data_IF_999068586465
#
_entry.id   IF_999068586465
#
_cell.length_a   1.000
_cell.length_b   1.000
_cell.length_c   1.000
_cell.angle_alpha   90.00
_cell.angle_beta   90.00
_cell.angle_gamma   90.00
#
_symmetry.space_group_name_H-M   'P 1'
#
loop_
_entity.id
_entity.type
_entity.pdbx_description
1 polymer ?
#
# COMPACT_ATOMS: atom_id res chain seq x y z
N UNK A 1 14.50 -12.49 21.62
CA UNK A 1 13.71 -12.68 20.26
C UNK A 1 14.47 -13.57 20.08
N UNK A 2 12.94 -14.96 19.42
CA UNK A 2 14.35 -15.87 19.30
C UNK A 2 12.84 -16.46 17.97
N UNK A 3 13.15 -17.08 16.76
CA UNK A 3 11.80 -17.53 15.51
C UNK A 3 12.43 -17.02 14.30
N UNK A 4 11.12 -17.39 13.72
CA UNK A 4 11.21 -16.67 12.28
C UNK A 4 9.64 -15.59 12.44
N UNK A 5 10.42 -14.18 11.94
CA UNK A 5 9.43 -13.41 12.13
C UNK A 5 8.62 -12.97 10.85
N UNK A 6 7.49 -12.74 10.72
CA UNK A 6 7.15 -12.23 9.38
C UNK A 6 8.08 -10.88 8.70
N UNK A 7 8.28 -10.70 7.20
CA UNK A 7 9.05 -9.99 6.48
C UNK A 7 8.09 -8.84 5.81
N UNK A 8 7.43 -8.58 6.96
CA UNK A 8 6.14 -7.44 6.11
C UNK A 8 6.77 -6.21 5.52
N UNK A 9 8.21 -5.84 5.99
CA UNK A 9 8.66 -4.76 4.67
C UNK A 9 8.92 -5.11 3.42
N UNK A 10 9.38 -6.10 3.36
CA UNK A 10 9.90 -7.16 2.33
C UNK A 10 8.12 -6.93 1.61
N UNK A 11 7.31 -7.68 2.24
CA UNK A 11 6.23 -7.90 1.44
C UNK A 11 5.46 -6.58 0.83
N UNK A 12 5.88 -5.34 1.84
CA UNK A 12 4.90 -3.95 0.98
C UNK A 12 6.25 -3.55 0.07
N UNK A 13 7.27 -3.47 -0.12
CA UNK A 13 8.48 -3.38 -1.39
C UNK A 13 7.79 -3.91 -2.32
N UNK A 14 7.46 -5.33 -2.57
CA UNK A 14 6.86 -6.48 -3.60
C UNK A 14 5.43 -5.51 -3.86
N UNK A 15 4.76 -5.38 -2.65
CA UNK A 15 3.16 -4.42 -3.22
C UNK A 15 3.49 -3.58 -3.94
N UNK A 16 4.77 -2.55 -3.45
CA UNK A 16 4.94 -1.00 -4.17
C UNK A 16 5.47 -1.69 -5.58
N UNK A 17 6.03 -2.46 -6.14
CA UNK A 17 6.47 -2.93 -7.22
C UNK A 17 4.97 -3.12 -8.17
N UNK A 18 4.57 -3.87 -7.71
CA UNK A 18 3.09 -4.28 -8.49
C UNK A 18 2.08 -3.52 -8.14
N UNK A 19 1.31 -3.38 -7.53
CA UNK A 19 0.36 -2.36 -7.17
C UNK A 19 -0.03 -0.65 -7.52
N UNK A 20 1.38 -0.37 -7.23
CA UNK A 20 1.57 0.99 -7.64
C UNK A 20 2.64 1.09 -9.55
N UNK A 21 2.92 0.02 -10.31
CA UNK A 21 3.38 -0.15 -11.46
C UNK A 21 2.92 0.89 -12.56
N UNK A 22 1.68 0.85 -12.28
CA UNK A 22 0.48 1.73 -13.64
C UNK A 22 1.12 2.97 -14.03
N UNK A 23 1.40 3.78 -12.45
CA UNK A 23 1.44 4.95 -12.54
C UNK A 23 3.55 5.78 -12.66
N UNK A 24 4.28 4.43 -12.33
CA UNK A 24 5.23 4.64 -12.92
C UNK A 24 5.19 5.11 -14.30
N UNK A 25 6.52 6.27 -14.57
CA UNK A 25 6.32 6.82 -16.10
C UNK A 25 7.22 5.11 -16.56
N UNK A 26 6.88 5.08 -17.89
CA UNK A 26 7.41 4.48 -18.90
C UNK A 26 8.71 5.10 -19.09
N UNK A 27 9.72 4.81 -18.73
CA UNK A 27 11.16 4.68 -19.27
C UNK A 27 10.77 4.78 -20.97
N UNK A 28 11.33 5.88 -21.34
CA UNK A 28 11.26 6.46 -22.92
C UNK A 28 12.90 6.49 -22.72
N UNK A 29 13.46 6.28 -23.15
CA UNK A 29 14.90 6.21 -24.28
C UNK A 29 14.47 7.43 -24.88
N UNK A 30 14.84 8.85 -24.26
CA UNK A 30 15.30 9.81 -25.14
C UNK A 30 16.43 10.04 -25.98
N UNK A 31 16.78 10.24 -27.31
CA UNK A 31 18.08 9.87 -27.87
C UNK A 31 19.12 9.60 -27.26
N UNK A 32 19.04 8.53 -26.77
CA UNK A 32 20.39 7.77 -25.89
C UNK A 32 21.24 7.02 -27.20
N UNK A 33 22.80 8.03 -27.28
CA UNK A 33 23.87 7.48 -28.21
C UNK A 33 24.29 5.75 -28.13
N UNK A 34 24.50 5.17 -29.10
CA UNK A 34 24.87 3.38 -29.01
C UNK A 34 25.48 3.18 -27.75
N UNK A 35 25.96 4.59 -27.90
CA UNK A 35 27.60 3.53 -26.26
C UNK A 35 27.10 3.18 -24.91
N UNK A 36 25.90 4.21 -24.54
CA UNK A 36 25.31 3.83 -23.31
C UNK A 36 24.31 3.15 -23.25
N UNK A 37 24.06 2.40 -24.79
CA UNK A 37 23.03 1.54 -24.87
C UNK A 37 23.35 -0.03 -24.39
N UNK A 38 25.28 -0.40 -24.87
CA UNK A 38 25.41 -1.13 -24.71
C UNK A 38 25.71 -1.29 -23.10
N UNK A 39 26.10 -0.44 -22.25
CA UNK A 39 26.86 -0.41 -20.69
C UNK A 39 25.02 -0.61 -19.92
N UNK A 40 24.19 -0.52 -21.05
CA UNK A 40 22.32 -0.86 -19.99
C UNK A 40 22.12 -2.12 -20.40
N UNK A 41 22.68 -2.99 -21.11
CA UNK A 41 22.14 -3.89 -21.53
C UNK A 41 23.28 -5.18 -20.52
N UNK A 42 24.32 -4.62 -20.38
CA UNK A 42 25.56 -5.63 -19.55
C UNK A 42 24.84 -5.27 -18.06
N UNK A 43 23.83 -4.57 -17.38
CA UNK A 43 23.70 -3.92 -16.18
C UNK A 43 22.40 -5.06 -16.23
N UNK A 44 21.72 -5.17 -17.24
CA UNK A 44 20.35 -5.75 -16.66
C UNK A 44 20.16 -7.51 -16.96
N UNK A 45 21.55 -8.32 -17.11
CA UNK A 45 21.52 -9.38 -17.38
C UNK A 45 22.31 -10.01 -15.85
N UNK A 46 23.00 -9.27 -15.05
CA UNK A 46 22.99 -9.63 -13.62
C UNK A 46 21.13 -8.95 -13.09
N UNK A 47 20.40 -9.96 -12.06
CA UNK A 47 19.91 -10.25 -11.78
C UNK A 47 19.85 -8.73 -9.95
N UNK A 48 19.86 -7.08 -10.44
CA UNK A 48 20.02 -6.13 -10.31
C UNK A 48 18.44 -5.72 -10.41
N UNK A 49 17.30 -6.20 -10.82
CA UNK A 49 16.20 -5.80 -10.94
C UNK A 49 15.30 -5.15 -10.06
N UNK A 50 15.83 -4.65 -9.52
CA UNK A 50 15.22 -3.62 -8.17
C UNK A 50 16.39 -2.94 -7.75
N UNK A 51 15.85 -1.73 -7.70
CA UNK A 51 16.01 -0.65 -7.21
C UNK A 51 16.78 0.74 -8.00
N UNK A 52 17.19 0.88 -9.47
CA UNK A 52 18.10 1.96 -9.98
C UNK A 52 17.51 2.68 -10.98
N UNK A 53 16.69 2.20 -11.66
CA UNK A 53 16.16 3.42 -13.00
C UNK A 53 14.43 4.24 -12.75
N UNK A 54 14.05 3.81 -11.50
CA UNK A 54 12.81 4.29 -11.75
C UNK A 54 12.83 5.97 -10.19
N UNK A 55 14.03 6.78 -10.54
CA UNK A 55 14.63 7.54 -9.71
C UNK A 55 13.51 8.72 -10.62
N UNK A 56 12.90 9.16 -11.07
CA UNK A 56 11.97 9.88 -10.73
C UNK A 56 10.03 9.64 -10.60
N UNK A 57 10.37 9.72 -8.77
CA UNK A 57 8.80 9.79 -8.17
C UNK A 57 8.04 11.13 -8.67
N UNK A 58 7.47 10.64 -9.34
CA UNK A 58 6.21 11.98 -9.92
C UNK A 58 5.95 12.55 -8.63
N UNK A 59 5.97 13.87 -8.13
CA UNK A 59 5.18 14.16 -7.07
C UNK A 59 3.89 14.07 -6.73
N UNK A 60 3.40 13.40 -5.72
CA UNK A 60 1.92 12.78 -5.69
C UNK A 60 0.96 13.82 -6.14
N UNK A 61 1.11 15.16 -6.05
CA UNK A 61 0.35 16.12 -6.64
C UNK A 61 0.44 15.96 -8.11
N UNK A 62 1.74 15.71 -9.10
CA UNK A 62 1.42 16.07 -10.08
C UNK A 62 0.51 14.65 -10.93
N UNK A 63 0.61 13.52 -10.12
CA UNK A 63 -0.21 12.62 -10.61
C UNK A 63 -1.80 12.78 -11.15
N UNK A 64 -2.93 12.37 -12.26
CA UNK A 64 -3.97 12.39 -12.49
C UNK A 64 -4.65 12.44 -10.71
N UNK A 65 -6.00 12.73 -10.25
CA UNK A 65 -6.72 12.30 -9.21
C UNK A 65 -7.01 10.99 -9.04
N UNK A 66 -7.65 10.52 -9.73
CA UNK A 66 -7.50 8.92 -9.71
C UNK A 66 -6.22 7.95 -9.21
N UNK A 67 -4.93 8.38 -9.51
CA UNK A 67 -3.39 7.98 -9.34
C UNK A 67 -3.52 8.25 -8.21
N UNK A 68 -3.89 9.51 -7.72
CA UNK A 68 -2.86 9.86 -6.25
C UNK A 68 -3.74 9.49 -5.49
N UNK A 69 -5.20 8.62 -5.57
CA UNK A 69 -5.99 8.40 -4.35
C UNK A 69 -6.04 6.67 -4.55
N UNK A 70 -5.62 6.18 -5.52
CA UNK A 70 -4.93 4.68 -5.35
C UNK A 70 -3.45 4.63 -4.75
N UNK A 71 -3.01 5.20 -4.99
CA UNK A 71 -1.72 5.28 -4.20
C UNK A 71 -1.71 5.80 -2.95
N UNK A 72 -2.67 6.54 -2.71
CA UNK A 72 -2.63 6.67 -1.38
C UNK A 72 -3.61 5.65 -0.36
N UNK A 73 -4.72 4.98 -0.82
CA UNK A 73 -5.43 3.98 -0.57
C UNK A 73 -4.25 2.84 -0.37
N UNK A 74 -3.13 1.90 -1.79
CA UNK A 74 -2.47 1.41 -1.79
C UNK A 74 -1.69 1.68 -0.50
N UNK A 75 -1.58 2.57 -0.13
CA UNK A 75 -0.15 2.68 1.07
C UNK A 75 -0.99 2.70 2.39
N UNK A 76 -2.47 3.05 2.36
CA UNK A 76 -3.30 2.57 3.90
C UNK A 76 -3.06 1.52 4.12
N UNK A 77 -3.45 0.35 2.66
CA UNK A 77 -3.38 -1.15 3.08
C UNK A 77 -2.03 -1.74 3.32
N UNK A 78 -1.16 -0.98 3.12
CA UNK A 78 0.08 -1.60 3.32
C UNK A 78 0.69 -1.29 5.29
N UNK A 79 -0.03 0.10 5.41
CA UNK A 79 -0.24 0.44 7.02
C UNK A 79 -0.57 -0.37 7.53
N UNK A 80 -2.04 -0.72 7.56
CA UNK A 80 -2.62 -1.88 7.99
C UNK A 80 -2.05 -3.17 8.36
N UNK A 81 -1.91 -3.42 7.70
CA UNK A 81 -1.03 -4.73 7.40
C UNK A 81 0.39 -4.62 8.43
N UNK A 82 0.95 -3.87 8.24
CA UNK A 82 2.16 -3.08 9.00
C UNK A 82 1.62 -3.23 10.60
N UNK A 83 0.51 -2.49 10.81
CA UNK A 83 0.39 -2.09 12.14
C UNK A 83 -0.40 -3.30 12.52
N UNK A 84 -0.78 -4.65 12.04
CA UNK A 84 -1.41 -5.54 12.67
C UNK A 84 -0.51 -6.65 12.72
N UNK A 85 0.62 -6.47 12.80
CA UNK A 85 1.83 -7.40 13.59
C UNK A 85 1.55 -7.38 15.23
N UNK A 86 1.53 -8.53 15.67
CA UNK A 86 1.63 -8.84 16.66
C UNK A 86 2.51 -10.08 17.43
N UNK A 87 2.74 -9.73 18.90
CA UNK A 87 3.48 -10.99 19.06
C UNK A 87 3.04 -12.27 19.26
N UNK A 88 3.76 -13.16 18.58
CA UNK A 88 3.03 -14.72 19.39
C UNK A 88 4.52 -15.14 19.92
N UNK A 89 4.02 -16.28 20.96
CA UNK A 89 4.77 -16.99 21.80
C UNK A 89 4.61 -18.33 21.94
N UNK A 90 5.48 -18.92 21.58
CA UNK A 90 5.39 -20.48 21.74
C UNK A 90 6.83 -21.23 23.36
N UNK A 91 5.50 -21.65 24.23
CA UNK A 91 6.81 -22.19 25.44
C UNK A 91 6.89 -23.17 25.65
N UNK A 92 8.14 -23.81 26.35
CA UNK A 92 8.63 -24.83 26.41
C UNK A 92 9.91 -25.14 27.20
N UNK A 93 9.23 -24.44 28.62
CA UNK A 93 10.04 -24.94 29.94
C UNK A 93 8.79 -26.78 29.88
N UNK A 94 9.72 -27.25 31.02
CA UNK A 94 9.23 -28.23 32.06
C UNK A 94 7.86 -28.27 31.69
N UNK A 95 7.22 -29.45 31.17
CA UNK A 95 5.58 -29.90 31.86
C UNK A 95 5.35 -28.59 30.63
N UNK A 96 5.50 -28.30 29.57
CA UNK A 96 4.88 -26.53 29.01
C UNK A 96 4.84 -25.93 29.44
N UNK A 97 5.36 -25.80 30.88
CA UNK A 97 5.97 -23.88 31.50
C UNK A 97 6.24 -22.66 31.06
N UNK A 98 5.96 -21.81 30.73
CA UNK A 98 6.23 -20.55 29.91
C UNK A 98 7.47 -19.94 30.60
N UNK A 99 8.08 -20.22 31.75
CA UNK A 99 9.16 -19.63 32.16
C UNK A 99 10.34 -19.71 31.15
N UNK A 100 10.38 -20.34 30.26
CA UNK A 100 11.39 -20.35 29.24
C UNK A 100 10.55 -20.10 27.86
N UNK A 101 10.39 -18.99 26.67
CA UNK A 101 9.44 -18.86 25.75
C UNK A 101 9.90 -18.51 25.03
N UNK A 102 10.19 -18.71 23.74
CA UNK A 102 10.35 -17.69 22.38
C UNK A 102 9.29 -17.51 21.54
N UNK A 103 9.47 -15.88 21.51
CA UNK A 103 8.53 -15.28 20.48
C UNK A 103 9.10 -14.29 19.33
N UNK A 104 7.95 -14.76 18.02
CA UNK A 104 8.27 -13.19 17.10
C UNK A 104 7.14 -12.98 16.51
N UNK A 105 7.27 -11.99 15.78
CA UNK A 105 6.28 -10.98 15.73
C UNK A 105 5.48 -11.63 13.73
N UNK A 106 4.37 -12.12 14.06
CA UNK A 106 3.49 -12.93 12.74
C UNK A 106 2.00 -11.96 12.43
N UNK A 107 1.84 -12.00 11.51
CA UNK A 107 0.69 -11.37 10.64
C UNK A 107 -0.56 -12.21 11.37
N UNK A 108 -1.83 -11.15 11.78
CA UNK A 108 -2.82 -12.31 12.29
C UNK A 108 -3.30 -12.69 10.64
N UNK A 109 -4.72 -13.31 11.12
CA UNK A 109 -5.59 -14.01 9.97
C UNK A 109 -5.93 -13.14 8.98
N UNK A 110 -5.96 -12.83 7.48
CA UNK A 110 -6.24 -11.89 6.55
C UNK A 110 -7.83 -11.36 7.12
N UNK A 111 -8.51 -11.81 7.60
CA UNK A 111 -9.69 -11.78 8.19
C UNK A 111 -9.78 -10.69 8.94
N UNK A 112 -8.83 -10.62 10.30
CA UNK A 112 -8.75 -9.49 11.11
C UNK A 112 -8.01 -8.34 10.45
N UNK A 113 -6.84 -8.29 9.57
CA UNK A 113 -6.91 -6.91 8.61
C UNK A 113 -7.78 -6.79 7.57
N UNK A 114 -8.77 -7.31 7.06
CA UNK A 114 -9.80 -6.93 6.37
C UNK A 114 -10.81 -6.11 7.48
N UNK A 115 -11.06 -6.66 8.43
CA UNK A 115 -11.84 -6.07 9.28
C UNK A 115 -11.71 -4.95 9.61
N UNK A 116 -10.01 -4.44 10.28
CA UNK A 116 -9.25 -3.30 10.44
C UNK A 116 -10.01 -2.46 9.04
N UNK A 117 -9.32 -2.67 7.73
CA UNK A 117 -10.03 -2.41 6.59
C UNK A 117 -11.63 -1.49 6.48
N UNK A 118 -12.23 -2.08 6.71
CA UNK A 118 -13.82 -2.11 6.60
C UNK A 118 -14.20 -0.76 7.49
N UNK A 119 -13.58 -0.72 9.08
CA UNK A 119 -13.56 0.62 9.57
C UNK A 119 -12.87 1.37 9.28
N UNK A 120 -11.78 1.50 8.59
CA UNK A 120 -11.19 2.69 7.66
C UNK A 120 -12.18 3.08 6.12
N UNK A 121 -12.70 2.25 5.78
CA UNK A 121 -13.76 1.80 4.73
C UNK A 121 -15.39 2.94 5.34
N UNK A 122 -15.30 2.43 6.34
CA UNK A 122 -16.86 2.89 6.75
C UNK A 122 -16.02 4.55 7.14
N UNK A 123 -15.22 5.25 7.87
CA UNK A 123 -14.75 6.42 7.99
C UNK A 123 -13.80 6.95 6.73
N UNK A 124 -13.82 6.36 5.11
CA UNK A 124 -13.66 7.19 4.41
C UNK A 124 -14.12 8.98 4.09
N UNK A 125 -12.99 9.61 3.29
CA UNK A 125 -13.51 10.92 3.63
C UNK A 125 -13.11 11.37 1.33
N UNK A 126 -13.71 12.18 1.27
CA UNK A 126 -13.53 12.68 -0.14
C UNK A 126 -11.88 13.52 -0.14
N UNK A 127 -11.01 12.56 -1.37
CA UNK A 127 -9.74 12.98 -1.75
C UNK A 127 -9.43 14.26 -2.06
N UNK A 128 -10.39 15.19 -1.93
CA UNK A 128 -10.48 17.09 -2.15
C UNK A 128 -9.99 17.53 -0.47
N UNK A 129 -10.57 16.99 0.50
CA UNK A 129 -10.69 17.05 2.07
C UNK A 129 -8.83 16.96 2.13
N UNK A 130 -8.53 15.55 2.09
CA UNK A 130 -6.86 15.29 2.64
C UNK A 130 -5.62 16.15 1.30
N UNK A 131 -6.41 16.76 0.51
CA UNK A 131 -5.57 18.01 -0.33
C UNK A 131 -5.91 19.09 -0.11
N UNK A 132 -7.25 19.35 0.53
CA UNK A 132 -7.20 20.96 1.44
C UNK A 132 -6.29 20.97 2.84
N UNK A 133 -6.07 19.36 3.22
CA UNK A 133 -5.74 18.72 4.24
C UNK A 133 -3.48 19.48 4.48
N UNK A 134 -3.29 18.94 3.07
CA UNK A 134 -1.93 18.63 2.46
C UNK A 134 -1.59 20.57 2.29
N UNK A 135 -2.83 20.93 1.47
CA UNK A 135 -2.27 22.43 1.38
C UNK A 135 -2.78 23.19 2.56
N UNK A 136 -2.79 23.31 3.75
CA UNK A 136 -3.03 23.74 5.03
C UNK A 136 -1.73 23.40 6.13
N UNK A 137 -1.02 22.16 5.74
CA UNK A 137 -0.33 22.00 6.74
C UNK A 137 0.95 22.33 6.27
N UNK A 138 1.35 23.60 6.36
CA UNK A 138 2.57 24.23 5.95
C UNK A 138 3.30 24.66 7.54
N UNK A 139 2.46 24.05 8.76
CA UNK A 139 3.33 23.42 9.41
C UNK A 139 3.77 22.07 10.08
N UNK A 140 4.91 21.69 10.05
CA UNK A 140 5.10 20.52 9.98
C UNK A 140 4.97 19.61 11.36
N UNK A 141 3.94 20.04 12.09
CA UNK A 141 4.40 19.25 13.61
C UNK A 141 2.80 18.88 13.68
N UNK A 142 1.69 18.15 12.80
CA UNK A 142 0.57 18.17 13.75
C UNK A 142 -0.43 17.33 12.31
N UNK A 143 -0.04 17.55 10.80
CA UNK A 143 -0.46 16.92 10.09
C UNK A 143 -0.49 15.73 8.37
N UNK A 144 0.44 14.90 9.37
CA UNK A 144 1.07 13.85 8.47
C UNK A 144 0.53 12.19 8.70
N UNK A 145 0.23 12.38 10.31
CA UNK A 145 -0.50 11.11 10.67
C UNK A 145 -1.83 10.71 10.56
N UNK A 146 -2.73 11.31 10.55
CA UNK A 146 -4.23 11.56 10.49
C UNK A 146 -4.57 11.25 8.96
N UNK A 147 -4.11 12.00 7.67
CA UNK A 147 -4.41 11.97 6.54
C UNK A 147 -3.71 10.01 6.25
N UNK A 148 -2.97 9.48 6.62
CA UNK A 148 -2.53 7.84 6.02
C UNK A 148 -2.92 6.71 6.51
N UNK A 149 -4.12 7.02 7.49
CA UNK A 149 -4.77 6.18 8.37
C UNK A 149 -6.15 5.71 7.77
N UNK A 150 -6.76 6.65 7.04
CA UNK A 150 -7.98 6.83 5.86
C UNK A 150 -8.04 6.05 4.67
N UNK A 151 -8.70 5.60 4.21
CA UNK A 151 -9.50 5.73 3.01
C UNK A 151 -9.89 7.07 2.00
N UNK A 152 -9.38 7.06 0.80
CA UNK A 152 -10.11 7.99 0.55
C UNK A 152 -10.43 7.99 -0.73
N UNK A 153 -11.72 8.94 -1.49
CA UNK A 153 -12.39 8.42 -2.74
C UNK A 153 -12.58 9.82 -3.35
N UNK A 154 -12.92 9.68 -4.39
CA UNK A 154 -13.16 11.19 -5.36
C UNK A 154 -14.68 11.15 -5.78
N UNK A 155 -15.68 9.95 -6.27
CA UNK A 155 -16.78 10.32 -6.67
C UNK A 155 -17.75 9.41 -5.39
N UNK A 156 -18.70 9.42 -4.85
CA UNK A 156 -19.84 9.12 -4.09
C UNK A 156 -20.33 7.81 -4.95
N UNK A 157 -20.34 6.89 -3.99
CA UNK A 157 -20.80 5.32 -4.93
C UNK A 157 -22.55 5.44 -5.45
N UNK A 158 -22.42 4.91 -6.37
CA UNK A 158 -24.10 4.65 -7.17
C UNK A 158 -24.63 4.00 -6.32
N UNK A 159 -26.28 3.87 -6.66
CA UNK A 159 -27.20 3.10 -5.88
C UNK A 159 -26.99 1.72 -6.36
N UNK A 160 -26.62 0.60 -5.86
CA UNK A 160 -26.09 -0.65 -6.02
C UNK A 160 -27.29 -1.61 -6.11
N UNK A 161 -28.90 -1.03 -5.54
CA UNK A 161 -29.89 -1.88 -5.53
C UNK A 161 -30.76 -1.77 -6.87
N UNK A 162 -30.61 -1.36 -7.76
CA UNK A 162 -30.88 -1.02 -9.11
C UNK A 162 -29.63 -1.86 -10.21
N UNK A 163 -30.52 -2.53 -10.98
CA UNK A 163 -29.18 -3.04 -12.17
C UNK A 163 -29.17 -2.04 -12.90
N UNK A 164 -27.55 -1.51 -12.86
CA UNK A 164 -26.88 -0.59 -13.94
C UNK A 164 -26.10 -0.63 -14.49
N UNK A 165 -26.15 -1.10 -16.02
CA UNK A 165 -24.96 -1.57 -17.24
C UNK A 165 -23.96 -0.64 -16.83
N UNK A 166 -23.86 0.42 -17.38
CA UNK A 166 -23.00 1.95 -16.72
C UNK A 166 -22.03 1.84 -15.74
N UNK A 167 -22.57 1.30 -15.01
CA UNK A 167 -22.04 1.40 -13.17
C UNK A 167 -21.20 0.08 -13.19
N UNK A 168 -21.76 -0.78 -13.77
CA UNK A 168 -21.73 -2.75 -13.52
C UNK A 168 -22.31 -2.58 -11.98
N UNK A 169 -23.16 -2.62 -11.72
CA UNK A 169 -24.63 -3.15 -10.65
C UNK A 169 -25.46 -3.60 -11.16
N UNK A 170 -25.36 -4.90 -10.58
CA UNK A 170 -26.31 -6.19 -10.85
C UNK A 170 -27.71 -5.91 -10.26
N UNK A 171 -28.10 -4.68 -9.59
CA UNK A 171 -28.73 -5.04 -8.66
C UNK A 171 -29.23 -5.55 -7.29
N UNK A 172 -29.50 -6.06 -6.58
CA UNK A 172 -29.58 -6.66 -5.66
C UNK A 172 -31.06 -7.47 -5.53
N UNK A 173 -31.78 -7.87 -6.76
CA UNK A 173 -33.06 -8.48 -6.86
C UNK A 173 -32.73 -10.08 -6.59
N UNK A 174 -33.50 -10.83 -5.87
CA UNK A 174 -32.95 -12.44 -5.84
C UNK A 174 -31.40 -12.34 -4.68
N UNK A 175 -31.36 -11.47 -4.15
CA UNK A 175 -29.92 -11.77 -3.38
C UNK A 175 -30.06 -11.70 -1.63
#
# INVERSE_FOLDING_TARGET
WKGCSDNVLYGQRVSREWADASWRKKWRPGNVTAGKRRRHRELLDNWAYIDTDFSEHKSIIDLPLRAQMNKHNNEVGRQVTQESLYRKCKCHGVSSSCNVRTCWNTLPDVYDIALKLQERYMEASPLSELLAQLGYATDKTMNGELSKQHLVYLRNSPDYCVEDNRTGSYGTRMR
#
